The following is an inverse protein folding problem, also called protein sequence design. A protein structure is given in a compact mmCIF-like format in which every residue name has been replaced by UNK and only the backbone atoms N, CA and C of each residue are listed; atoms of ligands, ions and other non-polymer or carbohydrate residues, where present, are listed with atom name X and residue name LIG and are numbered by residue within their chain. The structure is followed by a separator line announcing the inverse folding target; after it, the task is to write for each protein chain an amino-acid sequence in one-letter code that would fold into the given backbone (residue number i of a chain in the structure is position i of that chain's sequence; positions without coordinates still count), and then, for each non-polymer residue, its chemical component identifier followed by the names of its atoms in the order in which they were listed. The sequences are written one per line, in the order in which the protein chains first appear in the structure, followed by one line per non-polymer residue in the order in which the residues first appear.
data_IF_518531210361
#
_entry.id   IF_518531210361
#
_cell.length_a   1.000
_cell.length_b   1.000
_cell.length_c   1.000
_cell.angle_alpha   90.00
_cell.angle_beta   90.00
_cell.angle_gamma   90.00
#
_symmetry.space_group_name_H-M   'P 1'
#
loop_
_entity.id
_entity.type
_entity.pdbx_description
1 polymer ?
#
# COMPACT_ATOMS: atom_id res chain seq x y z
N UNK A 1 16.39 4.97 -0.57
CA UNK A 1 17.11 4.79 0.11
C UNK A 1 17.01 3.74 0.92
N UNK A 2 17.26 2.17 0.75
CA UNK A 2 16.58 1.36 1.78
C UNK A 2 17.61 1.01 3.02
N UNK A 3 16.67 0.32 3.90
CA UNK A 3 17.25 -0.09 5.81
C UNK A 3 17.48 -1.11 5.64
N UNK A 4 19.09 -1.65 5.59
CA UNK A 4 19.87 -2.72 6.05
C UNK A 4 20.23 -3.31 6.94
N UNK A 5 19.53 -4.30 7.71
CA UNK A 5 19.98 -5.12 8.60
C UNK A 5 21.75 -6.15 8.70
N UNK A 6 22.44 -5.47 8.69
CA UNK A 6 23.88 -6.51 9.27
C UNK A 6 23.77 -7.49 10.39
N UNK A 7 23.78 -8.39 9.96
CA UNK A 7 24.20 -9.54 11.01
C UNK A 7 25.42 -10.19 10.97
N UNK A 8 26.28 -9.60 11.58
CA UNK A 8 27.99 -10.08 12.26
C UNK A 8 28.36 -9.91 13.25
N UNK A 9 28.73 -11.00 13.69
CA UNK A 9 30.13 -11.25 14.82
C UNK A 9 31.30 -10.40 14.99
N UNK A 10 31.88 -9.88 13.79
CA UNK A 10 32.66 -9.12 13.80
C UNK A 10 32.89 -7.59 14.47
N UNK A 11 33.60 -7.43 15.16
CA UNK A 11 33.84 -6.02 16.14
C UNK A 11 34.25 -5.11 14.65
N UNK A 12 34.60 -5.11 13.98
CA UNK A 12 35.06 -3.75 12.63
C UNK A 12 33.80 -3.46 12.02
N UNK A 13 33.68 -2.55 11.32
CA UNK A 13 32.52 -1.22 11.48
C UNK A 13 31.78 -1.98 9.54
N UNK A 14 30.64 -1.57 9.58
CA UNK A 14 30.23 -2.85 8.34
C UNK A 14 30.92 -2.75 7.38
N UNK A 15 31.79 -1.23 6.64
CA UNK A 15 32.36 -0.96 6.05
C UNK A 15 33.76 -1.95 5.75
N UNK A 16 33.92 -2.57 6.89
CA UNK A 16 35.27 -3.58 6.70
C UNK A 16 34.28 -5.51 6.59
N UNK A 17 33.36 -5.50 6.31
CA UNK A 17 32.54 -6.72 6.50
C UNK A 17 31.83 -6.91 4.95
N UNK A 18 31.63 -5.36 4.02
CA UNK A 18 31.21 -5.24 2.95
C UNK A 18 31.33 -3.75 2.80
N UNK A 19 33.05 -3.52 1.48
CA UNK A 19 33.52 -1.92 1.56
C UNK A 19 32.47 -1.42 0.80
N UNK A 20 31.60 -1.90 0.27
CA UNK A 20 30.11 -1.56 -0.98
C UNK A 20 29.71 -1.10 0.06
N UNK A 21 29.25 -0.75 1.16
CA UNK A 21 28.17 -0.45 2.09
C UNK A 21 28.75 0.95 2.56
N UNK A 22 30.04 1.38 2.27
CA UNK A 22 30.51 2.75 2.31
C UNK A 22 30.30 3.47 1.43
N UNK A 23 30.22 3.12 0.39
CA UNK A 23 29.74 3.71 -0.52
C UNK A 23 28.81 3.90 -1.10
N UNK A 24 27.73 3.41 -0.58
CA UNK A 24 25.62 3.65 -1.04
C UNK A 24 25.08 4.10 -0.26
N UNK A 25 24.05 4.43 -0.19
CA UNK A 25 23.52 5.58 0.49
C UNK A 25 22.21 5.32 1.76
N UNK A 26 22.71 3.88 1.67
CA UNK A 26 22.01 2.75 2.39
C UNK A 26 21.52 2.98 3.51
N UNK A 27 20.47 3.01 4.89
CA UNK A 27 20.88 3.05 6.31
C UNK A 27 21.20 1.78 6.69
N UNK A 28 22.30 1.54 7.01
CA UNK A 28 23.15 0.39 7.87
C UNK A 28 22.87 0.04 9.14
N UNK A 29 21.91 -0.65 9.69
CA UNK A 29 21.93 -1.63 11.05
C UNK A 29 22.79 -2.23 11.16
N UNK A 30 23.66 -2.56 12.46
CA UNK A 30 24.17 -3.85 12.69
C UNK A 30 24.24 -4.46 13.80
N UNK A 31 23.95 -5.59 13.86
CA UNK A 31 23.10 -6.30 15.35
C UNK A 31 24.10 -7.98 14.97
N UNK A 32 24.07 -8.63 16.17
CA UNK A 32 25.10 -9.75 16.42
C UNK A 32 24.14 -10.93 15.55
N UNK A 33 24.79 -11.95 14.67
CA UNK A 33 24.66 -12.84 13.89
C UNK A 33 24.28 -14.23 15.17
N UNK A 34 23.44 -13.39 15.68
CA UNK A 34 22.59 -15.03 16.64
C UNK A 34 21.26 -14.35 16.94
N UNK A 35 20.40 -15.69 16.88
CA UNK A 35 19.08 -15.44 17.24
C UNK A 35 18.51 -14.55 18.18
N UNK A 36 18.80 -14.17 19.02
CA UNK A 36 18.30 -13.19 20.13
C UNK A 36 17.78 -11.62 19.50
N UNK A 37 19.41 -11.55 18.50
CA UNK A 37 19.54 -10.04 18.41
C UNK A 37 18.17 -9.48 17.37
N UNK A 38 17.36 -10.95 16.61
CA UNK A 38 16.26 -10.20 16.04
C UNK A 38 14.81 -9.87 16.67
N UNK A 39 14.80 -10.55 17.86
CA UNK A 39 13.76 -10.53 18.66
C UNK A 39 13.08 -9.06 18.44
N UNK A 40 14.24 -7.89 18.69
CA UNK A 40 14.17 -6.38 18.67
C UNK A 40 14.32 -5.78 17.54
N UNK A 41 14.81 -6.24 16.85
CA UNK A 41 15.50 -5.77 15.26
C UNK A 41 14.25 -5.23 15.24
N UNK A 42 15.16 -3.70 14.41
CA UNK A 42 13.73 -3.05 13.74
C UNK A 42 13.50 -3.78 11.89
N UNK A 43 12.53 -3.46 11.53
CA UNK A 43 12.17 -3.81 10.27
C UNK A 43 12.95 -3.27 9.12
N UNK A 44 13.49 -3.93 8.07
CA UNK A 44 14.53 -4.04 7.44
C UNK A 44 13.95 -4.56 5.80
N UNK A 45 14.58 -3.50 4.84
CA UNK A 45 14.43 -3.90 3.60
C UNK A 45 15.14 -5.63 2.81
N UNK A 46 16.14 -5.21 3.61
CA UNK A 46 17.32 -6.61 3.42
C UNK A 46 18.07 -7.18 4.24
N UNK A 47 18.21 -8.35 4.50
CA UNK A 47 19.19 -8.53 6.04
C UNK A 47 20.41 -9.10 4.97
N UNK A 48 21.52 -8.64 5.78
CA UNK A 48 22.88 -9.11 5.15
C UNK A 48 23.38 -10.44 5.83
N UNK A 49 24.22 -11.54 6.25
CA UNK A 49 24.27 -12.28 7.18
C UNK A 49 25.81 -12.49 6.67
N UNK A 50 26.39 -11.73 7.61
CA UNK A 50 28.52 -12.38 7.35
C UNK A 50 28.72 -13.65 7.95
N UNK A 51 28.53 -14.49 6.63
CA UNK A 51 29.45 -15.80 6.49
C UNK A 51 30.55 -15.78 6.15
N UNK A 52 31.79 -14.79 6.64
CA UNK A 52 33.18 -14.28 6.14
C UNK A 52 33.80 -16.10 7.05
N UNK A 53 33.16 -16.16 8.40
CA UNK A 53 33.59 -17.12 9.44
C UNK A 53 32.62 -17.95 10.30
N UNK A 54 33.16 -18.91 10.51
CA UNK A 54 31.75 -20.01 10.92
C UNK A 54 30.75 -20.23 10.31
N UNK A 55 31.28 -20.80 8.80
CA UNK A 55 30.14 -20.92 7.79
C UNK A 55 29.13 -22.13 8.84
N UNK A 56 29.73 -23.15 9.03
CA UNK A 56 28.37 -23.80 10.42
C UNK A 56 27.43 -23.28 10.85
N UNK A 57 27.55 -22.28 11.88
CA UNK A 57 27.03 -21.09 12.96
C UNK A 57 26.33 -20.38 11.77
N UNK A 58 26.48 -20.12 11.06
CA UNK A 58 26.04 -19.21 10.10
C UNK A 58 25.36 -20.12 8.78
N UNK A 59 25.19 -21.22 8.33
CA UNK A 59 24.30 -22.10 7.85
C UNK A 59 23.06 -21.89 8.73
N UNK A 60 23.21 -22.23 10.15
CA UNK A 60 22.20 -22.92 11.34
C UNK A 60 21.38 -21.63 11.43
N UNK A 61 21.93 -19.89 11.36
CA UNK A 61 21.33 -18.77 11.75
C UNK A 61 20.75 -18.35 10.09
N UNK A 62 20.59 -18.62 9.43
CA UNK A 62 20.19 -18.77 7.78
C UNK A 62 18.64 -19.44 7.64
N UNK A 63 18.88 -20.95 8.42
CA UNK A 63 17.78 -21.32 8.41
C UNK A 63 17.03 -21.24 9.33
N UNK A 64 17.37 -20.91 10.42
CA UNK A 64 16.39 -20.17 11.39
C UNK A 64 15.41 -19.06 10.88
N UNK A 65 16.12 -18.23 10.20
CA UNK A 65 15.85 -16.81 9.60
C UNK A 65 14.85 -17.02 9.01
N UNK A 66 15.05 -17.78 7.80
CA UNK A 66 14.06 -18.44 6.78
C UNK A 66 12.96 -19.00 7.74
N UNK A 67 13.09 -19.96 8.54
CA UNK A 67 11.71 -20.44 9.46
C UNK A 67 10.93 -19.42 9.84
N UNK A 68 11.43 -18.46 10.56
CA UNK A 68 10.66 -17.47 10.88
C UNK A 68 10.57 -16.56 10.19
N UNK A 69 10.45 -16.54 8.90
CA UNK A 69 9.90 -15.60 7.47
C UNK A 69 10.15 -14.46 8.08
N UNK A 70 11.31 -13.73 7.10
CA UNK A 70 11.88 -12.56 8.11
C UNK A 70 10.93 -11.16 7.34
N UNK A 71 10.14 -11.70 5.86
CA UNK A 71 9.24 -10.91 5.39
C UNK A 71 10.13 -9.80 4.34
N UNK A 72 11.39 -10.03 3.77
CA UNK A 72 12.56 -9.36 3.71
C UNK A 72 13.56 -10.37 2.61
N UNK A 73 14.37 -10.27 1.34
CA UNK A 73 15.05 -10.88 1.45
C UNK A 73 16.18 -11.08 2.21
N UNK A 74 16.82 -12.55 2.30
CA UNK A 74 17.77 -12.76 2.89
C UNK A 74 19.39 -13.27 2.23
N UNK A 75 20.33 -12.25 2.57
CA UNK A 75 21.57 -12.15 1.45
C UNK A 75 22.39 -12.50 2.33
N UNK A 76 23.55 -13.68 1.43
CA UNK A 76 24.86 -13.97 2.48
C UNK A 76 26.24 -13.36 1.69
N UNK A 77 27.13 -13.23 2.96
CA UNK A 77 28.42 -12.15 2.82
C UNK A 77 29.32 -13.22 2.77
N UNK A 78 29.79 -13.71 2.08
CA UNK A 78 30.95 -14.57 2.49
C UNK A 78 32.20 -14.19 1.19
N UNK A 79 33.88 -14.81 1.94
CA UNK A 79 34.63 -15.46 1.20
C UNK A 79 34.99 -15.72 -0.56
N UNK A 80 35.63 -15.70 -0.78
CA UNK A 80 35.47 -16.56 -2.17
C UNK A 80 35.74 -18.19 -2.27
N UNK A 81 36.58 -18.36 -1.24
CA UNK A 81 36.46 -19.79 -1.00
C UNK A 81 35.33 -20.78 -0.17
N UNK A 82 34.59 -19.46 0.43
CA UNK A 82 33.07 -19.43 1.27
C UNK A 82 32.37 -20.22 0.39
N UNK A 83 32.52 -19.65 -1.07
CA UNK A 83 31.18 -19.72 -2.21
C UNK A 83 31.01 -21.55 -2.28
N UNK A 84 31.91 -21.83 -2.06
CA UNK A 84 31.94 -23.48 -2.59
C UNK A 84 31.09 -24.28 -1.15
N UNK A 85 31.15 -23.85 -0.35
CA UNK A 85 30.12 -24.32 1.26
C UNK A 85 28.28 -23.90 0.79
N UNK A 86 28.22 -22.69 -0.18
CA UNK A 86 26.90 -22.42 0.01
C UNK A 86 26.23 -23.39 -0.73
N UNK A 87 25.10 -23.48 -0.19
CA UNK A 87 23.71 -24.32 -1.30
C UNK A 87 22.33 -24.04 -0.59
N UNK A 88 21.62 -24.53 -1.94
CA UNK A 88 19.83 -24.30 -1.76
C UNK A 88 19.33 -24.35 0.01
N UNK A 89 20.18 -25.05 0.69
CA UNK A 89 19.42 -25.65 1.95
C UNK A 89 19.69 -24.29 3.08
N UNK A 90 20.94 -23.14 2.76
CA UNK A 90 20.72 -22.27 3.53
C UNK A 90 19.52 -21.31 3.42
N UNK A 91 18.37 -21.56 2.76
CA UNK A 91 17.64 -20.13 2.21
C UNK A 91 17.47 -19.29 2.30
N UNK A 92 19.07 -18.85 1.59
CA UNK A 92 19.46 -17.37 1.56
C UNK A 92 18.73 -16.95 0.07
N UNK A 93 18.43 -15.88 -0.29
CA UNK A 93 17.71 -15.64 -1.68
C UNK A 93 18.92 -15.24 -2.74
N UNK A 94 20.54 -14.82 -2.41
CA UNK A 94 21.17 -14.18 -2.76
C UNK A 94 22.32 -14.13 -1.86
N UNK A 95 23.90 -14.28 -2.56
CA UNK A 95 24.88 -14.12 -2.51
C UNK A 95 25.93 -13.24 -2.48
N UNK A 96 27.00 -12.59 -2.14
CA UNK A 96 27.62 -11.56 -2.06
C UNK A 96 28.93 -11.83 -1.47
N UNK A 97 30.19 -11.84 -2.50
CA UNK A 97 31.60 -11.42 -2.37
C UNK A 97 31.64 -10.55 -1.43
N UNK A 98 32.81 -10.88 -0.27
CA UNK A 98 33.39 -9.66 0.59
C UNK A 98 34.10 -8.89 -0.53
N UNK A 99 34.50 -8.95 -1.64
CA UNK A 99 35.21 -8.12 -2.04
C UNK A 99 34.02 -7.60 -3.73
N UNK A 100 32.93 -7.87 -3.40
CA UNK A 100 31.71 -7.16 -4.31
C UNK A 100 31.86 -5.35 -4.28
N UNK A 101 31.84 -5.26 -5.77
CA UNK A 101 31.99 -3.35 -5.84
C UNK A 101 30.48 -3.03 -5.32
N UNK A 102 30.42 -1.69 -5.42
CA UNK A 102 29.16 -1.25 -4.89
C UNK A 102 28.14 -1.03 -6.24
N UNK A 103 28.37 -1.24 -7.53
CA UNK A 103 27.50 -1.42 -8.48
C UNK A 103 26.67 -3.11 -8.29
N UNK A 104 27.67 -3.91 -8.31
CA UNK A 104 26.97 -5.43 -8.00
C UNK A 104 26.43 -5.87 -7.03
N UNK A 105 26.89 -4.64 -5.93
CA UNK A 105 25.94 -4.92 -4.36
C UNK A 105 24.50 -3.84 -4.83
N UNK A 106 24.52 -2.67 -4.91
CA UNK A 106 23.39 -2.30 -5.59
C UNK A 106 22.63 -2.68 -6.53
N UNK A 107 22.77 -3.39 -7.59
CA UNK A 107 22.16 -4.16 -8.88
C UNK A 107 21.45 -5.44 -7.87
N UNK A 108 22.37 -6.12 -6.93
CA UNK A 108 21.49 -7.42 -6.57
C UNK A 108 20.89 -7.06 -5.17
N UNK A 109 21.02 -5.80 -4.44
CA UNK A 109 19.96 -5.10 -3.49
C UNK A 109 18.75 -4.93 -4.26
N UNK A 110 18.65 -4.35 -5.13
CA UNK A 110 17.70 -4.00 -6.41
C UNK A 110 16.73 -5.05 -6.79
N UNK A 111 17.48 -5.74 -7.27
CA UNK A 111 17.15 -6.98 -7.60
C UNK A 111 16.54 -8.17 -6.47
N UNK A 112 16.80 -8.12 -5.58
CA UNK A 112 16.38 -8.80 -4.22
C UNK A 112 15.29 -8.45 -3.75
N UNK A 113 15.12 -7.08 -4.03
CA UNK A 113 13.81 -6.56 -3.38
C UNK A 113 12.77 -6.37 -4.33
N UNK A 114 12.68 -5.90 -5.81
CA UNK A 114 12.05 -6.23 -6.72
C UNK A 114 11.65 -7.67 -6.82
N UNK A 115 12.17 -8.67 -6.44
CA UNK A 115 11.22 -9.88 -6.64
C UNK A 115 10.94 -9.79 -5.75
N UNK A 116 10.75 -9.84 -4.12
CA UNK A 116 10.06 -9.76 -3.06
C UNK A 116 8.55 -8.52 -3.39
N UNK A 117 8.82 -7.34 -4.02
CA UNK A 117 7.99 -6.60 -4.84
C UNK A 117 7.12 -7.43 -5.71
N UNK A 118 7.56 -7.85 -6.65
CA UNK A 118 6.90 -8.73 -7.91
C UNK A 118 6.33 -10.12 -7.11
N UNK A 119 6.74 -10.48 -5.91
CA UNK A 119 6.28 -11.72 -5.34
C UNK A 119 5.28 -11.19 -4.36
N UNK A 120 5.01 -10.13 -3.84
CA UNK A 120 3.94 -9.57 -3.11
C UNK A 120 3.05 -9.37 -4.65
N UNK A 121 3.25 -8.81 -5.53
CA UNK A 121 2.32 -8.09 -6.54
C UNK A 121 1.98 -8.93 -7.06
N UNK A 122 2.45 -10.57 -7.17
CA UNK A 122 2.65 -11.50 -7.90
C UNK A 122 1.50 -12.77 -7.11
N UNK A 123 1.15 -11.93 -6.19
CA UNK A 123 -0.12 -12.57 -5.36
C UNK A 123 -1.22 -12.13 -6.11
N UNK A 124 -1.87 -12.84 -6.82
CA UNK A 124 -3.26 -12.53 -8.04
C UNK A 124 -4.09 -12.66 -6.89
N UNK A 125 -4.22 -12.50 -5.70
CA UNK A 125 -5.23 -12.42 -4.44
C UNK A 125 -5.32 -11.46 -3.56
N UNK A 126 -4.05 -10.78 -3.88
CA UNK A 126 -4.13 -8.99 -2.59
C UNK A 126 -4.38 -7.66 -3.70
N UNK A 127 -5.83 -7.53 -3.63
CA UNK A 127 -5.65 -6.43 -4.47
C UNK A 127 -5.94 -5.56 -3.49
N UNK A 128 -4.68 -4.42 -3.76
CA UNK A 128 -4.63 -3.04 -2.81
C UNK A 128 -5.07 -1.29 -3.82
N UNK A 129 -6.00 -0.82 -3.18
CA UNK A 129 -5.88 0.35 -3.35
C UNK A 129 -6.27 1.50 -2.76
N UNK A 130 -4.82 2.20 -2.28
CA UNK A 130 -4.49 2.93 -1.36
C UNK A 130 -4.65 2.35 0.18
N UNK A 131 -5.77 2.72 1.37
CA UNK A 131 -5.40 2.13 1.87
C UNK A 131 -6.71 0.80 2.31
N UNK A 132 -7.04 0.44 1.26
CA UNK A 132 -7.99 -0.63 1.12
C UNK A 132 -7.18 -1.73 0.63
N UNK A 133 -6.93 -3.23 1.13
CA UNK A 133 -6.55 -4.59 0.54
C UNK A 133 -7.40 -5.54 0.69
N UNK A 134 -7.88 -5.66 -0.50
CA UNK A 134 -8.63 -7.13 -0.52
C UNK A 134 -7.76 -8.30 -0.74
N UNK A 135 -8.29 -9.61 0.03
CA UNK A 135 -7.20 -10.70 -0.29
C UNK A 135 -8.48 -11.67 0.04
N UNK A 136 -8.19 -12.08 -1.75
CA UNK A 136 -9.11 -13.17 -2.02
C UNK A 136 -8.97 -14.64 -1.47
N UNK A 137 -7.76 -15.24 -0.84
CA UNK A 137 -7.22 -16.21 -0.12
C UNK A 137 -8.27 -16.68 1.07
N UNK A 138 -7.93 -15.49 1.83
CA UNK A 138 -8.72 -15.24 3.01
C UNK A 138 -9.79 -14.89 3.30
N UNK A 139 -10.56 -14.41 1.63
CA UNK A 139 -11.70 -13.94 1.71
C UNK A 139 -11.72 -12.99 3.03
N UNK A 140 -10.75 -11.87 3.01
CA UNK A 140 -10.75 -11.03 3.89
C UNK A 140 -10.49 -9.06 3.81
N UNK A 141 -11.05 -8.32 3.61
CA UNK A 141 -11.07 -6.72 3.33
C UNK A 141 -10.05 -6.16 4.39
N UNK A 142 -9.28 -5.12 4.47
CA UNK A 142 -8.35 -4.47 5.45
C UNK A 142 -8.84 -3.39 4.96
N UNK A 143 -8.88 -2.32 5.57
CA UNK A 143 -8.75 -0.69 5.77
C UNK A 143 -8.08 0.11 6.81
N UNK A 144 -7.01 0.61 6.43
CA UNK A 144 -5.82 0.77 7.16
C UNK A 144 -5.58 -0.38 8.25
N UNK A 145 -5.31 -1.41 7.44
CA UNK A 145 -5.09 -2.44 8.39
C UNK A 145 -5.91 -3.22 9.22
N UNK A 146 -6.71 -2.27 9.40
CA UNK A 146 -8.38 -3.69 10.15
C UNK A 146 -9.21 -3.91 9.61
N UNK A 147 -9.26 -5.24 10.21
CA UNK A 147 -10.19 -5.96 9.02
C UNK A 147 -12.09 -6.05 8.89
N UNK A 148 -12.39 -5.65 8.02
CA UNK A 148 -13.83 -5.25 7.99
C UNK A 148 -14.61 -6.50 7.87
N UNK A 149 -15.85 -6.29 8.69
CA UNK A 149 -16.41 -7.38 9.06
C UNK A 149 -17.64 -7.74 7.81
N UNK A 150 -17.45 -7.82 6.73
CA UNK A 150 -18.13 -8.30 5.57
C UNK A 150 -18.72 -9.34 5.00
N UNK A 151 -20.19 -9.35 4.84
CA UNK A 151 -20.44 -10.73 4.21
C UNK A 151 -20.14 -11.45 3.01
N UNK A 152 -20.32 -12.23 2.92
CA UNK A 152 -19.60 -13.21 1.15
C UNK A 152 -19.97 -12.06 0.00
N UNK A 153 -21.66 -11.70 -0.09
CA UNK A 153 -21.93 -11.03 -0.91
C UNK A 153 -20.67 -9.55 -1.13
N UNK A 154 -21.44 -8.40 0.46
CA UNK A 154 -20.39 -7.70 0.32
C UNK A 154 -19.03 -7.64 0.04
N UNK A 155 -18.56 -8.59 0.19
CA UNK A 155 -16.91 -8.91 -0.28
C UNK A 155 -16.83 -9.09 -1.65
N UNK A 156 -17.59 -10.02 -2.14
CA UNK A 156 -17.35 -10.17 -3.83
C UNK A 156 -17.65 -8.85 -4.29
N UNK A 157 -18.54 -8.10 -4.15
CA UNK A 157 -19.07 -6.78 -4.64
C UNK A 157 -17.79 -5.86 -4.30
N UNK A 158 -17.23 -5.39 -3.23
CA UNK A 158 -15.86 -4.61 -3.18
C UNK A 158 -14.77 -5.10 -4.12
N UNK A 159 -14.53 -6.78 -3.92
CA UNK A 159 -13.47 -7.29 -4.54
C UNK A 159 -13.49 -7.08 -5.90
N UNK A 160 -14.76 -7.18 -6.52
CA UNK A 160 -14.88 -6.86 -8.08
C UNK A 160 -14.92 -6.08 -8.76
N UNK A 161 -15.48 -5.00 -7.45
CA UNK A 161 -15.61 -3.09 -7.91
C UNK A 161 -13.56 -2.60 -7.80
N UNK A 162 -13.10 -3.24 -7.03
CA UNK A 162 -12.02 -2.94 -6.82
C UNK A 162 -10.57 -3.61 -7.37
N UNK A 163 -11.25 -4.08 -8.20
CA UNK A 163 -10.38 -5.25 -9.42
C UNK A 163 -10.34 -4.20 -10.57
N UNK A 164 -11.23 -3.40 -10.59
CA UNK A 164 -11.80 -2.53 -11.85
C UNK A 164 -11.73 -0.94 -11.45
N UNK A 165 -10.66 -0.46 -11.01
CA UNK A 165 -10.83 0.98 -10.37
C UNK A 165 -11.17 2.01 -11.66
N UNK A 166 -11.97 2.87 -10.92
CA UNK A 166 -12.45 3.95 -12.34
C UNK A 166 -13.62 3.34 -12.99
N UNK A 167 -13.76 2.07 -13.66
CA UNK A 167 -14.94 1.10 -14.54
C UNK A 167 -15.94 1.56 -14.07
N UNK A 168 -17.36 2.18 -14.09
CA UNK A 168 -18.75 2.07 -14.23
C UNK A 168 -19.50 0.76 -14.53
N UNK A 169 -19.66 0.24 -14.15
CA UNK A 169 -21.02 -1.15 -13.92
C UNK A 169 -22.05 -0.52 -13.62
N UNK A 170 -23.33 -1.51 -14.60
CA UNK A 170 -24.77 -0.80 -14.54
C UNK A 170 -24.93 -2.10 -13.18
N UNK A 171 -26.12 -1.74 -12.79
CA UNK A 171 -26.73 -2.58 -11.55
C UNK A 171 -26.57 -4.14 -12.39
N UNK A 172 -27.20 -4.06 -13.38
CA UNK A 172 -27.41 -5.51 -14.24
C UNK A 172 -26.23 -6.35 -14.43
N UNK A 173 -24.94 -5.66 -14.69
CA UNK A 173 -23.75 -6.04 -15.07
C UNK A 173 -23.32 -6.75 -13.65
N UNK A 174 -23.47 -5.70 -12.19
CA UNK A 174 -23.18 -6.30 -10.96
C UNK A 174 -23.87 -7.10 -10.20
N UNK A 175 -25.20 -7.29 -10.89
CA UNK A 175 -26.02 -8.55 -10.32
C UNK A 175 -25.00 -9.81 -10.94
N UNK A 176 -25.26 -10.10 -12.31
CA UNK A 176 -24.57 -11.11 -13.21
C UNK A 176 -23.34 -11.66 -12.94
N UNK A 177 -22.30 -10.50 -12.60
CA UNK A 177 -20.91 -10.75 -11.99
C UNK A 177 -20.65 -11.48 -10.39
N UNK A 178 -21.42 -10.42 -9.64
CA UNK A 178 -21.55 -11.40 -8.28
C UNK A 178 -22.72 -12.09 -7.36
N UNK A 179 -23.66 -12.16 -8.40
CA UNK A 179 -24.55 -13.01 -7.78
C UNK A 179 -24.69 -13.98 -8.76
N UNK A 180 -24.18 -13.82 -10.27
CA UNK A 180 -24.38 -15.18 -11.02
C UNK A 180 -25.23 -14.78 -12.04
N UNK A 181 -25.68 -15.43 -13.33
CA UNK A 181 -26.66 -15.50 -14.44
C UNK A 181 -27.69 -15.76 -13.43
N UNK A 182 -27.79 -17.60 -12.83
CA UNK A 182 -28.94 -18.05 -12.29
C UNK A 182 -29.32 -17.17 -11.43
N UNK A 183 -29.15 -15.79 -10.65
CA UNK A 183 -30.12 -15.18 -10.01
C UNK A 183 -31.10 -14.87 -10.26
N UNK A 184 -32.44 -14.88 -9.87
CA UNK A 184 -33.68 -14.96 -9.94
C UNK A 184 -34.36 -13.37 -9.73
N UNK A 185 -33.15 -12.47 -8.76
CA UNK A 185 -33.62 -11.71 -8.41
C UNK A 185 -33.53 -10.21 -9.11
N UNK A 186 -34.05 -9.26 -8.49
CA UNK A 186 -34.33 -7.84 -8.74
C UNK A 186 -32.81 -6.94 -8.64
N UNK A 187 -32.35 -5.80 -9.31
CA UNK A 187 -31.05 -5.14 -9.48
C UNK A 187 -30.84 -4.29 -8.00
N UNK A 188 -32.62 -4.33 -7.30
CA UNK A 188 -32.31 -3.28 -6.06
C UNK A 188 -31.42 -4.05 -5.12
N UNK A 189 -30.75 -5.31 -5.64
CA UNK A 189 -30.28 -6.38 -3.77
C UNK A 189 -28.97 -5.13 -4.03
N UNK A 190 -28.44 -5.07 -5.49
CA UNK A 190 -27.06 -4.19 -5.79
C UNK A 190 -26.97 -2.99 -5.32
N UNK A 191 -27.83 -2.33 -4.85
CA UNK A 191 -28.16 -1.39 -4.02
C UNK A 191 -28.33 -1.11 -2.55
N UNK A 192 -29.12 -2.50 -1.80
CA UNK A 192 -28.62 -2.69 -0.35
C UNK A 192 -27.63 -3.04 -0.03
N UNK A 193 -26.56 -3.83 -0.40
CA UNK A 193 -25.42 -4.49 -0.38
C UNK A 193 -24.01 -2.80 -0.55
N UNK A 194 -24.46 -2.34 -1.96
CA UNK A 194 -23.45 -1.06 -1.76
C UNK A 194 -23.69 -0.23 -0.67
N UNK A 195 -25.03 0.45 -0.20
CA UNK A 195 -25.57 0.71 0.67
C UNK A 195 -24.88 0.64 2.66
N UNK A 196 -24.85 -0.93 2.46
CA UNK A 196 -24.31 -1.77 3.87
C UNK A 196 -22.98 -1.55 3.70
N UNK A 197 -22.43 -1.89 2.74
CA UNK A 197 -20.66 -1.75 2.34
C UNK A 197 -20.00 -0.92 2.81
N UNK A 198 -20.78 0.31 2.46
CA UNK A 198 -20.52 1.83 2.35
C UNK A 198 -20.60 2.17 4.21
N UNK A 199 -21.21 1.41 5.04
CA UNK A 199 -21.83 2.20 6.00
C UNK A 199 -20.63 1.23 6.87
N UNK A 200 -20.08 -0.04 6.42
CA UNK A 200 -19.11 -1.14 6.85
C UNK A 200 -18.03 -0.70 6.50
N UNK A 201 -17.17 0.57 5.49
CA UNK A 201 -16.21 1.25 5.32
C UNK A 201 -15.97 2.34 5.85
N UNK A 202 -17.32 3.03 6.81
CA UNK A 202 -16.70 3.86 6.86
C UNK A 202 -17.42 5.09 6.41
N UNK A 203 -17.27 6.65 6.97
CA UNK A 203 -18.08 8.19 6.48
C UNK A 203 -16.85 8.53 5.75
N UNK A 204 -15.44 8.43 6.62
CA UNK A 204 -14.14 8.75 5.50
C UNK A 204 -13.96 7.96 4.40
N UNK A 205 -14.72 6.97 4.33
CA UNK A 205 -13.84 5.77 2.66
C UNK A 205 -15.65 5.70 2.01
N UNK A 206 -16.88 5.88 2.32
CA UNK A 206 -17.60 5.35 1.77
C UNK A 206 -17.98 5.92 0.30
N UNK A 207 -16.71 6.99 0.15
CA UNK A 207 -16.68 7.55 -1.63
C UNK A 207 -16.10 6.22 -2.26
N UNK A 208 -15.08 5.76 -1.71
CA UNK A 208 -14.41 4.88 -2.53
C UNK A 208 -14.98 4.07 -3.38
N UNK A 209 -16.42 3.73 -3.04
CA UNK A 209 -17.73 3.39 -3.97
C UNK A 209 -18.46 4.45 -4.21
N UNK A 210 -18.05 4.65 -5.67
CA UNK A 210 -19.00 5.76 -6.44
C UNK A 210 -19.94 5.68 -6.84
N UNK A 211 -21.37 6.62 -7.00
CA UNK A 211 -22.29 6.32 -7.75
C UNK A 211 -22.38 7.52 -8.86
N UNK A 212 -23.11 6.21 -9.82
CA UNK A 212 -22.82 7.36 -11.07
C UNK A 212 -24.75 6.90 -12.14
N UNK A 213 -25.40 8.91 -10.98
CA UNK A 213 -26.97 8.37 -11.00
C UNK A 213 -27.41 8.06 -12.34
N UNK A 214 -28.52 7.37 -12.50
CA UNK A 214 -29.02 6.18 -13.69
C UNK A 214 -28.57 5.44 -14.19
N UNK A 215 -27.09 4.98 -13.67
CA UNK A 215 -26.41 4.14 -14.60
C UNK A 215 -26.14 2.89 -13.54
N UNK A 216 -25.08 3.05 -12.56
CA UNK A 216 -24.60 2.12 -11.37
C UNK A 216 -23.39 2.58 -10.29
N UNK A 217 -22.01 2.03 -10.37
CA UNK A 217 -21.37 2.11 -9.26
C UNK A 217 -20.12 2.00 -9.91
N UNK A 218 -18.90 2.48 -9.04
CA UNK A 218 -17.56 1.99 -9.62
C UNK A 218 -16.83 2.09 -8.25
N UNK A 219 -15.50 1.57 -8.24
CA UNK A 219 -14.73 2.04 -7.38
C UNK A 219 -13.90 3.66 -7.91
N UNK A 220 -13.67 4.19 -7.12
CA UNK A 220 -12.75 5.72 -6.94
C UNK A 220 -11.59 5.16 -6.43
N UNK A 221 -10.51 5.11 -7.29
CA UNK A 221 -9.09 5.45 -6.07
C UNK A 221 -8.91 6.53 -5.60
N UNK A 222 -8.46 6.28 -4.11
CA UNK A 222 -8.27 7.71 -3.65
C UNK A 222 -6.91 8.21 -3.86
N UNK A 223 -6.12 8.43 -4.69
CA UNK A 223 -5.51 9.54 -5.66
C UNK A 223 -6.62 10.77 -6.10
N UNK A 224 -7.33 9.83 -7.18
CA UNK A 224 -8.44 10.79 -7.49
C UNK A 224 -9.66 11.00 -6.85
N UNK A 225 -9.70 10.56 -5.26
CA UNK A 225 -10.78 11.20 -4.43
C UNK A 225 -10.17 12.40 -3.74
N UNK A 226 -9.02 12.50 -3.67
CA UNK A 226 -8.70 13.80 -2.96
C UNK A 226 -8.90 15.12 -4.16
N UNK A 227 -8.60 14.60 -4.90
CA UNK A 227 -9.07 16.08 -6.22
C UNK A 227 -10.59 16.26 -6.42
N UNK A 228 -11.39 15.56 -6.69
CA UNK A 228 -12.93 15.94 -5.96
C UNK A 228 -13.12 16.36 -5.24
N UNK A 229 -12.88 16.23 -3.67
CA UNK A 229 -13.19 16.86 -2.79
C UNK A 229 -12.62 18.08 -2.91
N UNK A 230 -11.81 18.91 -2.89
CA UNK A 230 -11.21 19.91 -3.20
C UNK A 230 -12.08 20.71 -4.36
N UNK A 231 -12.17 20.22 -5.40
CA UNK A 231 -13.13 20.37 -6.51
C UNK A 231 -14.64 20.57 -6.14
N UNK A 232 -15.08 20.19 -5.39
CA UNK A 232 -16.58 20.31 -5.09
C UNK A 232 -16.96 21.51 -3.51
N UNK A 233 -15.65 21.63 -2.59
CA UNK A 233 -15.36 22.32 -1.37
C UNK A 233 -15.44 24.02 -2.19
N UNK A 234 -14.22 24.06 -3.18
CA UNK A 234 -14.32 25.38 -3.97
C UNK A 234 -15.39 25.86 -5.20
N UNK A 235 -15.96 25.08 -5.61
CA UNK A 235 -17.24 25.08 -6.73
C UNK A 235 -18.40 25.78 -5.60
N UNK A 236 -18.64 25.16 -4.59
CA UNK A 236 -19.61 25.46 -3.47
C UNK A 236 -19.41 26.72 -2.89
N UNK A 237 -17.92 26.95 -2.35
CA UNK A 237 -17.54 28.25 -1.58
C UNK A 237 -17.52 29.46 -2.96
N UNK A 238 -17.34 29.15 -4.45
CA UNK A 238 -17.29 30.01 -5.26
C UNK A 238 -18.85 30.54 -5.47
N UNK A 239 -20.00 29.93 -4.96
CA UNK A 239 -20.93 29.98 -5.53
C UNK A 239 -21.72 30.68 -4.17
N UNK A 240 -21.48 30.15 -3.34
CA UNK A 240 -21.51 31.14 -1.91
C UNK A 240 -20.99 32.60 -1.64
N UNK A 241 -19.72 32.54 -2.33
CA UNK A 241 -19.17 34.03 -2.59
C UNK A 241 -19.90 34.96 -3.29
N UNK A 242 -20.64 34.45 -4.25
CA UNK A 242 -20.69 35.28 -5.61
C UNK A 242 -22.32 35.50 -5.29
N UNK A 243 -22.78 34.96 -5.07
CA UNK A 243 -24.22 35.04 -3.98
C UNK A 243 -24.57 35.98 -2.76
N UNK A 244 -23.58 36.39 -2.13
CA UNK A 244 -23.24 37.30 -1.20
C UNK A 244 -22.44 38.53 -1.46
N UNK A 245 -21.83 37.88 -2.77
CA UNK A 245 -21.21 39.71 -3.75
C UNK A 245 -22.46 40.68 -4.00
N UNK A 246 -23.53 39.67 -4.73
CA UNK A 246 -24.86 40.28 -5.55
C UNK A 246 -25.75 40.66 -4.37
N UNK A 247 -25.35 40.04 -3.40
CA UNK A 247 -27.03 40.70 -2.17
C UNK A 247 -26.64 41.73 -1.78
N UNK A 248 -25.32 42.01 -1.13
CA UNK A 248 -24.62 43.31 -0.93
C UNK A 248 -24.47 44.32 -2.29
N UNK A 249 -24.68 44.08 -3.21
CA UNK A 249 -24.42 45.03 -4.17
C UNK A 249 -25.83 45.43 -4.74
N UNK A 250 -26.98 44.99 -4.25
CA UNK A 250 -28.50 45.21 -4.22
C UNK A 250 -28.84 45.75 -3.35
N UNK A 251 -28.65 45.38 -1.35
CA UNK A 251 -28.47 46.53 -0.44
C UNK A 251 -28.59 47.89 -1.37
N UNK A 252 -26.68 47.93 -1.34
CA UNK A 252 -26.48 49.02 -1.69
C UNK A 252 -26.51 50.16 -2.55
N UNK A 253 -27.79 49.83 -3.83
CA UNK A 253 -28.56 50.39 -4.74
C UNK A 253 -30.12 50.76 -4.37
N UNK A 254 -30.21 50.34 -2.99
CA UNK A 254 -31.67 50.49 -2.46
C UNK A 254 -31.95 51.98 -1.68
N UNK A 255 -31.11 52.72 -1.72
CA UNK A 255 -31.03 54.36 -1.01
C UNK A 255 -32.33 55.15 -1.53
N UNK A 256 -33.29 55.13 -0.77
CA UNK A 256 -34.42 55.52 -0.89
C UNK A 256 -34.75 57.05 -1.65
N UNK A 257 -35.49 57.24 -2.53
CA UNK A 257 -35.76 58.75 -2.86
C UNK A 257 -36.11 59.79 -1.81
N UNK A 258 -35.18 60.72 -2.09
CA UNK A 258 -36.21 61.93 -0.81
C UNK A 258 -37.03 62.74 -1.83
N UNK A 259 -38.45 62.53 -0.78
CA UNK A 259 -39.44 63.21 -1.00
C UNK A 259 -39.15 64.95 -1.21
N UNK A 260 -39.04 65.10 -2.24
CA UNK A 260 -39.71 66.93 -2.00
C UNK A 260 -40.82 67.49 -1.94
N UNK A 261 -41.58 68.06 -0.52
CA UNK A 261 -42.83 68.65 -0.30
C UNK A 261 -42.74 70.31 -1.06
N UNK A 262 -43.85 70.35 -1.11
CA UNK A 262 -44.52 71.90 -1.57
C UNK A 262 -44.44 72.35 -0.43
N UNK A 263 -44.17 74.28 -0.34
CA UNK A 263 -44.93 74.88 0.43
C UNK A 263 -44.20 75.75 0.35
N UNK A 264 -44.65 77.07 0.08
CA UNK A 264 -44.74 79.05 -0.21
C UNK A 264 -43.66 79.81 -1.47
#
# INVERSE_FOLDING_TARGET
MSSLLLLTNALQPSSEVLPALGLLLHNVRVAPAEGPALVDAPSADVILVDGRRDLPQVRSLCQLLRSTGPGCPLMLIVTEGGLAAVTAEWGVDDVLLETAGPAEVEARLRLATGRQQVAADDSPMEIRNGDLSVDEATYSAKLKGRVLDLTFKEFELLKFLAQHPGRVFTRAQLLQEVWGYDYFGGTRTVDVHVRRLRAKLGPEHEALIGTVRNVGYRFVSPEKAAEKSEGANSAESSVADEAERVAREAASSSGAPSSRRNGD
#
